data_IF_067082103525
#
_entry.id   IF_067082103525
#
_cell.length_a   1.000
_cell.length_b   1.000
_cell.length_c   1.000
_cell.angle_alpha   90.00
_cell.angle_beta   90.00
_cell.angle_gamma   90.00
#
_symmetry.space_group_name_H-M   'P 1'
#
loop_
_entity.id
_entity.type
_entity.pdbx_description
1 polymer ?
#
# COMPACT_ATOMS: atom_id res chain seq x y z
N UNK A 1 1.66 33.85 2.84
CA UNK A 1 2.14 32.48 4.21
C UNK A 1 0.61 32.01 4.92
N UNK A 2 0.09 33.37 5.71
CA UNK A 2 -0.70 32.54 6.41
C UNK A 2 -2.88 32.05 5.56
N UNK A 3 -2.53 33.16 4.40
CA UNK A 3 -3.64 32.84 3.71
C UNK A 3 -3.85 31.72 2.74
N UNK A 4 -2.22 31.15 2.24
CA UNK A 4 -1.76 30.03 1.59
C UNK A 4 -2.54 28.58 2.29
N UNK A 5 -1.48 29.08 3.64
CA UNK A 5 -1.91 27.59 4.65
C UNK A 5 -3.18 27.33 4.67
N UNK A 6 -3.94 28.54 5.21
CA UNK A 6 -5.39 28.35 5.29
C UNK A 6 -6.43 27.82 4.10
N UNK A 7 -6.18 28.23 2.59
CA UNK A 7 -6.62 28.10 1.86
C UNK A 7 -5.73 25.90 1.57
N UNK A 8 -4.53 25.78 1.48
CA UNK A 8 -4.28 24.23 1.68
C UNK A 8 -5.00 23.70 2.87
N UNK A 9 -5.14 23.61 3.79
CA UNK A 9 -6.35 23.26 5.37
C UNK A 9 -7.20 22.94 4.71
N UNK A 10 -8.23 23.99 4.19
CA UNK A 10 -9.29 23.79 3.85
C UNK A 10 -9.47 22.98 2.49
N UNK A 11 -8.85 23.02 2.07
CA UNK A 11 -8.76 22.41 0.47
C UNK A 11 -8.43 20.67 0.91
N UNK A 12 -7.49 20.13 1.51
CA UNK A 12 -7.17 19.00 1.92
C UNK A 12 -8.68 18.13 2.86
N UNK A 13 -9.21 19.60 3.96
CA UNK A 13 -10.29 19.13 4.54
C UNK A 13 -11.60 18.48 3.32
N UNK A 14 -11.46 19.35 2.30
CA UNK A 14 -12.76 18.96 1.25
C UNK A 14 -12.40 17.84 0.39
N UNK A 15 -10.79 17.85 -0.19
CA UNK A 15 -10.73 16.49 -0.44
C UNK A 15 -10.73 15.22 0.38
N UNK A 16 -10.61 15.15 1.55
CA UNK A 16 -10.80 14.36 2.95
C UNK A 16 -12.07 13.72 2.64
N UNK A 17 -13.07 14.61 2.60
CA UNK A 17 -14.96 14.95 2.53
C UNK A 17 -14.84 13.85 1.33
N UNK A 18 -14.34 14.38 0.23
CA UNK A 18 -14.51 14.11 -1.28
C UNK A 18 -14.31 12.16 -1.05
N UNK A 19 -12.87 12.39 -0.78
CA UNK A 19 -12.66 10.44 -0.80
C UNK A 19 -13.41 9.73 -0.37
N UNK A 20 -13.83 10.27 0.96
CA UNK A 20 -14.77 9.13 2.05
C UNK A 20 -15.53 8.86 1.35
N UNK A 21 -16.54 10.34 0.90
CA UNK A 21 -17.65 9.56 -0.39
C UNK A 21 -17.73 8.75 -1.23
N UNK A 22 -16.32 9.05 -2.01
CA UNK A 22 -16.01 7.74 -3.18
C UNK A 22 -16.09 6.85 -2.76
N UNK A 23 -15.19 6.38 -1.21
CA UNK A 23 -14.57 5.20 -1.10
C UNK A 23 -15.90 4.45 -0.31
N UNK A 24 -16.72 5.34 0.13
CA UNK A 24 -18.38 4.61 0.02
C UNK A 24 -19.19 3.99 -0.77
N UNK A 25 -18.95 4.70 -2.00
CA UNK A 25 -19.55 4.30 -3.21
C UNK A 25 -19.22 3.24 -3.87
N UNK A 26 -17.91 3.65 -3.96
CA UNK A 26 -17.02 2.13 -4.41
C UNK A 26 -16.95 0.86 -3.19
N UNK A 27 -17.82 1.01 -1.97
CA UNK A 27 -17.67 -0.22 -1.21
C UNK A 27 -18.87 -0.67 -1.08
N UNK A 28 -19.94 -0.17 -1.59
CA UNK A 28 -21.17 -0.46 -1.75
C UNK A 28 -21.32 -1.34 -3.22
N UNK A 29 -20.60 -1.11 -4.24
CA UNK A 29 -20.60 -1.44 -5.74
C UNK A 29 -19.77 -2.47 -5.55
N UNK A 30 -18.79 -2.44 -4.90
CA UNK A 30 -17.57 -3.65 -4.99
C UNK A 30 -18.67 -4.66 -4.02
N UNK A 31 -19.02 -4.57 -2.94
CA UNK A 31 -19.98 -5.64 -1.93
C UNK A 31 -20.93 -5.96 -3.20
N UNK A 32 -21.80 -5.56 -3.82
CA UNK A 32 -22.42 -6.22 -4.67
C UNK A 32 -22.13 -6.55 -5.88
N UNK A 33 -20.78 -6.55 -6.41
CA UNK A 33 -20.64 -6.98 -7.25
C UNK A 33 -20.06 -8.32 -7.14
N UNK A 34 -19.03 -8.65 -6.10
CA UNK A 34 -18.37 -9.82 -5.33
C UNK A 34 -19.40 -10.89 -5.58
N UNK A 35 -20.74 -10.45 -4.78
CA UNK A 35 -21.61 -11.97 -4.14
C UNK A 35 -23.27 -11.16 -5.03
N UNK A 36 -22.41 -10.87 -6.52
CA UNK A 36 -23.60 -10.99 -7.99
C UNK A 36 -25.03 -12.33 -7.71
N UNK A 37 -23.86 -13.51 -7.65
CA UNK A 37 -25.02 -14.54 -7.29
C UNK A 37 -26.40 -14.54 -6.14
N UNK A 38 -25.36 -14.01 -5.14
CA UNK A 38 -26.68 -13.52 -3.79
C UNK A 38 -27.32 -12.44 -4.24
N UNK A 39 -27.31 -11.03 -4.47
CA UNK A 39 -27.71 -10.09 -5.30
C UNK A 39 -28.83 -10.74 -5.84
N UNK A 40 -28.69 -11.40 -7.04
CA UNK A 40 -29.68 -12.07 -7.92
C UNK A 40 -30.55 -13.18 -7.16
N UNK A 41 -30.34 -13.93 -6.76
CA UNK A 41 -31.11 -14.51 -5.81
C UNK A 41 -32.16 -14.15 -4.81
N UNK A 42 -31.52 -12.90 -4.32
CA UNK A 42 -32.31 -12.44 -3.55
C UNK A 42 -33.09 -11.24 -4.76
N UNK A 43 -33.15 -11.06 -5.80
CA UNK A 43 -33.49 -10.04 -6.54
C UNK A 43 -33.55 -8.66 -6.29
N UNK A 44 -32.52 -7.80 -5.70
CA UNK A 44 -32.35 -6.62 -4.72
C UNK A 44 -31.81 -6.11 -5.02
N UNK A 45 -31.66 -6.04 -7.09
CA UNK A 45 -30.79 -5.17 -7.39
C UNK A 45 -30.95 -3.50 -7.33
N UNK A 46 -32.58 -3.82 -7.20
CA UNK A 46 -33.06 -2.04 -7.73
C UNK A 46 -32.32 -1.19 -5.88
N UNK A 47 -32.19 -2.00 -4.63
CA UNK A 47 -31.61 -1.70 -3.89
C UNK A 47 -30.96 -1.30 -4.18
N UNK A 48 -29.39 -1.93 -3.93
CA UNK A 48 -28.10 -1.84 -4.00
C UNK A 48 -27.92 -0.58 -5.39
N UNK A 49 -28.90 -0.48 -6.38
CA UNK A 49 -28.62 0.86 -7.26
C UNK A 49 -29.50 2.08 -6.48
N UNK A 50 -30.28 1.80 -6.00
CA UNK A 50 -30.82 3.01 -5.63
C UNK A 50 -29.89 3.59 -4.26
N UNK A 51 -29.32 2.71 -3.52
CA UNK A 51 -28.13 2.95 -2.56
C UNK A 51 -27.14 3.47 -2.98
N UNK A 52 -26.21 2.99 -4.08
CA UNK A 52 -25.49 3.57 -4.74
C UNK A 52 -25.59 4.59 -5.90
N UNK A 53 -26.39 5.23 -5.95
CA UNK A 53 -27.16 7.01 -6.91
C UNK A 53 -27.13 7.51 -5.64
N UNK A 54 -27.75 7.09 -4.27
CA UNK A 54 -28.11 8.28 -3.10
C UNK A 54 -26.79 8.66 -2.68
N UNK A 55 -25.53 7.49 -2.67
CA UNK A 55 -24.06 7.96 -2.55
C UNK A 55 -23.60 8.66 -3.05
N UNK A 56 -23.77 8.46 -4.43
CA UNK A 56 -22.74 9.19 -5.37
C UNK A 56 -23.51 10.62 -5.89
N UNK A 57 -25.06 10.75 -5.27
CA UNK A 57 -25.42 12.42 -5.35
C UNK A 57 -25.14 12.72 -4.00
N UNK A 58 -24.87 12.43 -3.07
CA UNK A 58 -24.38 13.22 -2.23
C UNK A 58 -22.24 13.73 -1.88
N UNK A 59 -21.76 12.50 -2.76
CA UNK A 59 -20.77 12.80 -2.91
C UNK A 59 -20.10 13.59 -4.17
N UNK A 60 -21.46 14.20 -5.19
CA UNK A 60 -21.42 14.89 -6.15
C UNK A 60 -21.60 16.35 -5.44
N UNK A 61 -22.84 16.50 -4.86
CA UNK A 61 -23.39 17.56 -4.01
C UNK A 61 -22.03 18.33 -3.49
N UNK A 62 -21.25 17.16 -2.41
CA UNK A 62 -19.92 17.74 -1.76
C UNK A 62 -18.87 18.31 -2.84
N UNK A 63 -18.80 17.43 -4.34
CA UNK A 63 -17.66 18.15 -5.11
C UNK A 63 -18.24 19.38 -5.41
N UNK A 64 -19.77 19.47 -5.96
CA UNK A 64 -19.84 20.76 -6.44
C UNK A 64 -19.65 22.15 -5.48
N UNK A 65 -20.32 21.88 -4.45
CA UNK A 65 -19.75 22.66 -2.99
C UNK A 65 -18.57 23.19 -2.86
N UNK A 66 -17.61 22.12 -3.26
CA UNK A 66 -16.00 22.51 -3.32
C UNK A 66 -15.53 23.25 -4.28
N UNK A 67 -15.69 22.54 -5.30
CA UNK A 67 -15.67 23.40 -6.63
C UNK A 67 -15.75 25.04 -7.07
N UNK A 68 -17.07 25.68 -6.16
CA UNK A 68 -17.69 26.68 -6.22
C UNK A 68 -16.83 27.46 -5.32
N UNK A 69 -16.17 26.87 -4.02
CA UNK A 69 -15.47 27.51 -3.19
C UNK A 69 -14.14 27.50 -3.45
N UNK A 70 -13.28 26.45 -4.02
CA UNK A 70 -11.71 26.35 -4.55
C UNK A 70 -11.43 27.17 -6.03
N UNK A 71 -12.66 27.28 -6.41
CA UNK A 71 -12.25 27.89 -8.21
C UNK A 71 -11.93 29.26 -8.07
N UNK A 72 -12.69 29.87 -7.77
CA UNK A 72 -12.72 31.72 -7.51
C UNK A 72 -11.20 31.86 -6.55
N UNK A 73 -10.69 31.05 -5.67
CA UNK A 73 -10.05 31.17 -4.66
C UNK A 73 -8.64 31.00 -5.61
N UNK A 74 -8.32 29.87 -6.13
CA UNK A 74 -7.17 29.86 -6.99
C UNK A 74 -7.16 30.87 -8.48
N UNK A 75 -8.33 31.03 -8.83
CA UNK A 75 -8.47 32.26 -10.27
C UNK A 75 -7.45 33.34 -9.67
N UNK A 76 -8.38 33.64 -8.34
CA UNK A 76 -7.69 35.25 -7.54
C UNK A 76 -6.26 34.87 -7.04
N UNK A 77 -5.55 33.67 -6.79
CA UNK A 77 -4.04 33.49 -6.74
C UNK A 77 -3.75 33.57 -7.59
N UNK A 78 -3.78 33.02 -9.04
CA UNK A 78 -3.28 33.22 -10.15
C UNK A 78 -3.09 34.56 -10.76
N UNK A 79 -4.17 35.27 -10.41
CA UNK A 79 -4.24 36.65 -10.91
C UNK A 79 -3.24 37.36 -10.05
N UNK A 80 -3.07 37.33 -8.80
CA UNK A 80 -2.20 38.00 -8.03
C UNK A 80 -0.47 37.88 -8.90
N UNK A 81 0.03 37.04 -9.07
CA UNK A 81 1.39 36.33 -9.86
C UNK A 81 1.48 37.40 -10.92
N UNK A 82 0.36 37.87 -11.90
CA UNK A 82 0.54 38.29 -13.37
C UNK A 82 0.26 39.98 -13.08
N UNK A 83 -0.45 40.36 -11.50
CA UNK A 83 -0.32 42.06 -11.06
C UNK A 83 1.00 41.72 -10.76
N UNK A 84 1.83 41.35 -10.06
CA UNK A 84 2.93 41.09 -9.39
C UNK A 84 3.94 41.49 -10.40
N UNK A 85 4.32 40.39 -11.55
CA UNK A 85 4.99 41.16 -13.17
C UNK A 85 4.68 42.20 -13.83
N UNK A 86 3.23 42.43 -13.44
CA UNK A 86 3.20 43.66 -14.33
C UNK A 86 3.29 45.41 -13.67
N UNK A 87 3.34 45.03 -11.74
CA UNK A 87 3.78 45.90 -11.29
C UNK A 87 5.88 46.25 -11.42
N UNK A 88 6.22 44.44 -11.48
CA UNK A 88 8.04 45.06 -11.86
C UNK A 88 8.37 45.51 -13.02
N UNK A 89 7.61 45.06 -14.16
CA UNK A 89 7.55 45.70 -15.12
C UNK A 89 7.34 47.16 -15.47
N UNK A 90 6.41 47.79 -14.81
CA UNK A 90 6.20 49.12 -15.08
C UNK A 90 7.50 50.03 -14.13
N UNK A 91 7.75 49.65 -13.07
CA UNK A 91 8.83 49.78 -11.96
C UNK A 91 10.12 50.18 -12.73
N UNK A 92 10.21 48.65 -13.23
CA UNK A 92 11.48 48.39 -14.03
C UNK A 92 11.42 49.52 -15.44
N UNK A 93 10.66 49.70 -16.05
CA UNK A 93 10.76 50.84 -16.88
C UNK A 93 10.62 52.17 -16.27
N UNK A 94 9.88 52.55 -15.68
CA UNK A 94 9.95 53.79 -14.84
C UNK A 94 11.57 54.01 -13.96
N UNK A 95 12.34 53.36 -13.68
CA UNK A 95 13.69 53.26 -13.12
C UNK A 95 14.53 53.05 -14.39
N UNK A 96 14.35 52.51 -15.67
CA UNK A 96 14.92 52.48 -16.93
C UNK A 96 15.21 54.15 -17.47
N UNK A 97 14.11 55.12 -17.06
CA UNK A 97 13.69 56.54 -17.63
C UNK A 97 14.21 57.40 -16.78
N UNK A 98 14.73 57.52 -15.22
CA UNK A 98 14.78 57.83 -14.49
C UNK A 98 16.40 58.03 -14.24
N UNK A 99 16.98 57.05 -14.50
CA UNK A 99 18.42 56.64 -13.75
C UNK A 99 18.72 56.13 -15.00
N UNK A 100 19.54 57.48 -16.20
CA UNK A 100 20.23 57.07 -17.22
C UNK A 100 21.20 56.15 -17.08
N UNK A 101 21.73 55.31 -16.07
CA UNK A 101 22.80 54.36 -16.08
C UNK A 101 22.52 53.01 -15.39
N UNK A 102 20.91 52.42 -15.89
CA UNK A 102 21.04 51.31 -15.99
C UNK A 102 21.16 50.85 -17.25
N UNK A 103 21.69 49.94 -17.62
CA UNK A 103 21.23 49.21 -19.13
C UNK A 103 20.38 48.83 -19.11
N UNK A 104 19.92 47.97 -20.59
CA UNK A 104 18.17 47.62 -20.67
C UNK A 104 19.08 46.00 -20.43
N UNK A 105 19.79 45.67 -20.70
CA UNK A 105 20.34 44.42 -20.59
C UNK A 105 20.22 44.07 -18.77
N UNK A 106 20.61 44.48 -18.17
CA UNK A 106 20.81 44.29 -16.90
C UNK A 106 19.17 44.23 -16.22
N UNK A 107 18.43 45.07 -16.50
CA UNK A 107 16.95 44.97 -15.75
C UNK A 107 16.44 43.67 -16.74
N UNK A 108 16.68 43.38 -17.87
CA UNK A 108 16.31 42.29 -18.52
C UNK A 108 16.12 40.98 -17.84
N UNK A 109 18.06 41.19 -17.35
CA UNK A 109 18.93 39.91 -16.60
C UNK A 109 18.09 39.44 -15.50
N UNK A 110 17.54 40.62 -14.42
CA UNK A 110 17.34 40.53 -12.95
C UNK A 110 15.98 40.22 -13.53
N UNK A 111 15.37 40.62 -14.58
CA UNK A 111 13.50 40.17 -14.54
C UNK A 111 13.44 38.28 -15.20
N UNK A 112 14.40 37.85 -15.62
CA UNK A 112 14.75 36.48 -16.18
C UNK A 112 14.85 35.71 -14.75
N UNK A 113 16.01 36.56 -14.65
CA UNK A 113 16.45 35.70 -12.71
C UNK A 113 15.13 35.87 -11.59
N UNK A 114 14.57 36.76 -11.70
CA UNK A 114 13.46 36.64 -10.88
C UNK A 114 12.21 34.92 -11.07
N UNK A 115 11.78 35.44 -12.62
CA UNK A 115 11.13 34.40 -13.58
C UNK A 115 11.45 32.70 -13.78
N UNK A 116 12.84 32.93 -13.79
CA UNK A 116 13.46 31.41 -13.11
C UNK A 116 13.49 30.65 -11.90
N UNK A 117 13.87 31.91 -10.86
CA UNK A 117 13.39 31.54 -9.33
C UNK A 117 11.95 31.11 -9.36
N UNK A 118 11.23 31.53 -9.34
CA UNK A 118 9.67 31.13 -9.15
C UNK A 118 9.42 30.18 -9.99
N UNK A 119 9.75 29.96 -10.74
CA UNK A 119 9.66 28.93 -11.85
C UNK A 119 10.04 27.43 -11.40
N UNK A 120 11.55 27.68 -10.85
CA UNK A 120 12.24 26.39 -10.18
C UNK A 120 11.56 26.24 -8.64
N UNK A 121 11.18 27.14 -8.05
CA UNK A 121 9.99 26.87 -6.60
C UNK A 121 9.33 26.40 -6.41
N UNK A 122 8.21 26.44 -7.29
CA UNK A 122 6.95 25.80 -8.21
C UNK A 122 7.26 24.16 -8.39
N UNK A 123 8.93 24.03 -9.22
CA UNK A 123 8.76 22.41 -9.85
C UNK A 123 9.27 22.04 -8.37
N UNK A 124 10.28 22.54 -7.31
CA UNK A 124 10.41 21.96 -6.14
C UNK A 124 9.14 21.69 -5.45
N UNK A 125 8.06 22.66 -5.52
CA UNK A 125 6.92 22.10 -4.87
C UNK A 125 6.19 21.36 -5.21
N UNK A 126 6.17 20.70 -6.24
CA UNK A 126 5.81 19.87 -7.26
C UNK A 126 6.32 18.77 -7.04
N UNK A 127 8.03 18.46 -6.13
CA UNK A 127 8.34 17.03 -5.72
C UNK A 127 7.95 16.46 -4.33
N UNK A 128 7.38 17.43 -3.82
CA UNK A 128 7.36 17.44 -1.80
C UNK A 128 6.35 16.05 -1.97
N UNK A 129 5.18 15.76 -3.10
CA UNK A 129 4.17 14.61 -2.63
C UNK A 129 4.99 13.39 -2.82
N UNK A 130 5.68 13.63 -4.17
CA UNK A 130 6.68 12.24 -5.15
C UNK A 130 7.53 11.59 -3.75
N UNK A 131 8.67 12.43 -2.47
CA UNK A 131 9.43 12.67 -1.97
C UNK A 131 8.54 11.75 -0.79
N UNK A 132 7.40 12.55 -0.40
CA UNK A 132 6.87 11.55 0.78
C UNK A 132 6.25 10.33 0.54
N UNK A 133 5.98 9.94 -0.70
CA UNK A 133 5.26 8.76 -1.14
C UNK A 133 6.52 7.24 -0.99
N UNK A 134 7.46 8.12 -1.22
CA UNK A 134 8.64 7.17 -1.66
C UNK A 134 9.75 6.85 -0.06
N UNK A 135 9.01 8.38 0.62
CA UNK A 135 9.35 7.38 2.15
C UNK A 135 8.51 6.89 2.29
N UNK A 136 7.44 7.18 2.38
CA UNK A 136 6.48 5.90 3.01
C UNK A 136 6.76 4.69 2.38
N UNK A 137 6.77 4.51 1.10
CA UNK A 137 7.46 3.39 0.51
C UNK A 137 8.40 2.49 0.98
N UNK A 138 9.49 3.20 1.13
CA UNK A 138 10.81 2.88 1.66
C UNK A 138 10.69 2.08 3.31
N UNK A 139 9.83 2.88 4.07
CA UNK A 139 9.48 1.64 5.51
C UNK A 139 9.12 1.57 5.30
N UNK A 140 8.58 0.38 4.60
CA UNK A 140 7.34 -0.47 4.39
C UNK A 140 8.41 -1.49 3.87
N UNK A 141 8.94 -1.48 2.75
CA UNK A 141 9.99 -2.23 2.36
C UNK A 141 11.36 -2.59 3.36
N UNK A 142 11.47 -1.70 4.17
CA UNK A 142 12.80 -1.51 5.12
C UNK A 142 11.81 -2.54 6.36
N UNK A 143 10.85 -2.12 6.60
CA UNK A 143 10.09 -2.92 8.03
C UNK A 143 9.70 -4.61 7.50
N UNK A 144 9.41 -4.94 5.82
CA UNK A 144 9.63 -6.22 5.74
C UNK A 144 11.42 -6.64 5.63
N UNK A 145 12.22 -5.94 5.00
CA UNK A 145 13.65 -6.61 5.27
C UNK A 145 13.96 -6.48 6.65
N UNK A 146 13.72 -6.26 7.57
CA UNK A 146 13.98 -6.55 9.02
C UNK A 146 13.08 -7.14 10.01
N UNK A 147 11.91 -7.76 9.51
CA UNK A 147 11.16 -8.86 10.02
C UNK A 147 12.21 -10.00 10.26
N UNK A 148 12.65 -10.36 11.54
CA UNK A 148 13.49 -11.29 11.79
C UNK A 148 12.36 -12.98 11.59
N UNK A 149 12.75 -13.92 10.64
CA UNK A 149 12.48 -14.61 10.50
C UNK A 149 12.46 -15.36 12.10
N UNK A 150 11.20 -15.29 12.19
CA UNK A 150 10.61 -16.13 13.75
C UNK A 150 11.11 -17.86 13.51
N UNK A 151 12.91 -17.77 14.37
CA UNK A 151 13.59 -19.10 14.12
C UNK A 151 13.50 -19.78 15.11
N UNK A 152 12.63 -20.38 15.43
CA UNK A 152 12.06 -21.75 15.98
C UNK A 152 13.19 -22.86 14.88
N UNK A 153 14.50 -22.34 14.92
CA UNK A 153 15.28 -23.46 14.69
C UNK A 153 16.02 -23.48 16.04
N UNK A 154 15.71 -24.51 16.64
CA UNK A 154 16.74 -25.27 17.68
C UNK A 154 18.26 -25.00 17.33
N UNK A 155 19.39 -24.25 17.51
CA UNK A 155 21.09 -23.89 17.34
C UNK A 155 21.33 -24.90 18.40
N UNK A 156 21.04 -26.28 18.44
CA UNK A 156 21.49 -27.39 19.09
C UNK A 156 21.75 -28.37 17.99
N UNK A 157 23.19 -29.02 18.55
CA UNK A 157 23.64 -30.25 17.88
C UNK A 157 22.66 -31.12 16.89
N UNK A 158 23.06 -30.74 15.66
CA UNK A 158 22.38 -31.71 14.50
C UNK A 158 22.85 -33.12 14.73
N UNK A 159 21.84 -34.20 14.97
CA UNK A 159 22.10 -35.45 14.05
C UNK A 159 21.25 -35.97 13.18
N UNK A 160 22.12 -36.82 12.10
CA UNK A 160 21.39 -37.29 11.12
C UNK A 160 20.82 -38.47 11.63
N UNK A 161 19.54 -38.66 11.48
CA UNK A 161 18.75 -39.69 11.35
C UNK A 161 19.30 -40.63 10.12
N UNK A 162 19.44 -41.73 10.49
CA UNK A 162 20.13 -42.60 9.70
C UNK A 162 18.89 -42.92 8.51
N UNK A 163 17.81 -43.56 9.72
CA UNK A 163 16.33 -43.82 9.07
C UNK A 163 14.97 -42.65 9.87
N UNK A 164 14.23 -42.64 9.08
CA UNK A 164 12.80 -42.09 9.26
C UNK A 164 11.94 -42.52 9.83
N UNK A 165 12.09 -43.60 9.89
CA UNK A 165 10.81 -44.91 10.29
C UNK A 165 11.51 -45.30 11.72
N UNK A 166 10.38 -45.81 12.74
CA UNK A 166 8.76 -45.41 12.84
C UNK A 166 8.64 -43.66 13.25
N UNK A 167 7.71 -43.04 12.57
CA UNK A 167 7.50 -41.82 12.65
C UNK A 167 5.83 -42.31 13.49
N UNK A 168 6.24 -41.44 15.40
CA UNK A 168 5.29 -41.41 16.14
C UNK A 168 4.57 -40.16 16.31
N UNK A 169 3.68 -39.69 15.84
CA UNK A 169 3.27 -38.37 16.84
C UNK A 169 2.20 -38.87 17.78
N UNK A 170 2.34 -38.34 19.27
CA UNK A 170 1.80 -38.65 20.50
C UNK A 170 0.95 -37.41 21.13
N UNK A 171 -0.35 -37.85 21.16
CA UNK A 171 -0.87 -36.19 21.63
C UNK A 171 -0.69 -34.88 21.23
N UNK A 172 -1.08 -35.31 19.74
CA UNK A 172 -0.35 -34.10 19.10
C UNK A 172 -2.05 -33.32 18.92
N UNK A 173 -1.79 -31.83 19.59
CA UNK A 173 -3.12 -30.92 19.54
C UNK A 173 -2.40 -29.75 18.46
N UNK A 174 -2.93 -29.19 17.26
CA UNK A 174 -2.44 -28.16 16.59
C UNK A 174 -4.12 -27.18 16.48
N UNK A 175 -3.85 -26.28 16.55
CA UNK A 175 -4.68 -25.02 16.03
C UNK A 175 -3.99 -23.83 15.10
N UNK A 176 -4.02 -23.58 13.84
CA UNK A 176 -3.47 -22.84 12.90
C UNK A 176 -3.81 -21.54 13.50
N UNK A 177 -3.01 -20.51 13.92
CA UNK A 177 -2.53 -18.81 14.14
C UNK A 177 -3.65 -18.01 14.06
N UNK A 178 -4.22 -18.46 12.49
CA UNK A 178 -4.88 -17.65 12.23
C UNK A 178 -6.42 -17.72 13.05
N UNK A 179 -6.82 -19.09 13.58
CA UNK A 179 -7.98 -19.36 14.35
C UNK A 179 -7.93 -20.04 15.57
N UNK A 180 -7.24 -19.84 16.33
CA UNK A 180 -6.64 -20.18 17.64
C UNK A 180 -7.86 -21.57 18.47
N UNK A 181 -9.22 -20.47 18.30
CA UNK A 181 -10.07 -21.46 18.69
C UNK A 181 -10.56 -22.57 17.85
N UNK A 182 -9.84 -22.85 17.08
CA UNK A 182 -10.60 -24.07 16.09
C UNK A 182 -9.09 -24.97 16.29
N UNK A 183 -8.97 -25.66 16.95
CA UNK A 183 -8.70 -27.27 17.08
C UNK A 183 -8.69 -28.21 15.67
N UNK A 184 -7.83 -28.08 14.94
CA UNK A 184 -7.90 -29.11 13.82
C UNK A 184 -7.35 -30.76 14.35
N UNK A 185 -6.21 -30.96 15.34
CA UNK A 185 -6.00 -31.70 15.57
C UNK A 185 -6.27 -31.91 16.94
N UNK A 186 -6.73 -32.56 17.66
CA UNK A 186 -7.35 -33.24 18.87
C UNK A 186 -6.65 -34.48 19.81
N UNK A 187 -5.75 -34.18 20.29
CA UNK A 187 -5.02 -35.34 20.57
C UNK A 187 -4.72 -36.52 20.08
N UNK A 188 -4.50 -36.22 18.98
CA UNK A 188 -4.53 -37.53 17.68
C UNK A 188 -3.12 -38.39 18.05
N UNK A 189 -3.17 -39.78 18.19
CA UNK A 189 -2.04 -40.65 18.00
C UNK A 189 -1.93 -41.19 17.07
N UNK A 190 -0.92 -41.32 16.47
CA UNK A 190 -0.48 -42.09 14.71
C UNK A 190 1.06 -42.68 14.57
N UNK A 191 1.07 -43.59 14.65
CA UNK A 191 2.19 -44.11 14.46
C UNK A 191 2.74 -44.97 12.89
N UNK A 192 3.02 -44.37 12.19
CA UNK A 192 3.67 -44.82 10.81
C UNK A 192 4.71 -45.96 10.61
N UNK A 193 4.69 -47.29 10.09
CA UNK A 193 5.48 -48.23 9.83
C UNK A 193 6.03 -48.23 8.45
N UNK A 194 7.11 -48.85 7.88
CA UNK A 194 7.11 -49.30 6.82
C UNK A 194 6.01 -49.88 5.99
N UNK A 195 5.29 -50.69 6.21
CA UNK A 195 4.19 -51.51 5.58
C UNK A 195 2.85 -51.69 6.32
N UNK A 196 2.03 -50.85 5.87
CA UNK A 196 0.55 -50.83 6.31
C UNK A 196 -0.08 -51.65 8.01
N UNK A 197 0.49 -51.45 8.66
CA UNK A 197 0.75 -51.87 10.05
C UNK A 197 0.62 -50.80 10.85
N UNK A 198 -0.37 -50.37 12.05
CA UNK A 198 -0.20 -49.03 12.90
C UNK A 198 0.02 -50.09 14.61
N UNK A 199 1.59 -49.76 14.96
CA UNK A 199 1.74 -50.61 15.81
C UNK A 199 2.38 -49.04 17.05
N UNK A 200 1.87 -49.27 18.07
CA UNK A 200 2.17 -48.35 19.27
C UNK A 200 3.92 -48.72 19.89
N UNK A 201 4.71 -47.57 19.14
CA UNK A 201 6.59 -48.02 20.41
C UNK A 201 6.30 -46.30 20.23
N UNK A 202 7.92 -45.67 20.57
CA UNK A 202 7.71 -44.19 20.63
C UNK A 202 9.01 -44.14 19.97
N UNK A 203 9.58 -42.58 19.57
CA UNK A 203 10.42 -41.66 19.03
C UNK A 203 10.40 -40.40 19.26
N UNK A 204 10.75 -39.21 19.60
CA UNK A 204 9.92 -38.53 19.81
C UNK A 204 10.42 -37.29 18.78
N UNK A 205 9.80 -35.58 18.14
CA UNK A 205 10.05 -35.40 16.97
C UNK A 205 10.99 -33.89 16.98
N UNK A 206 11.23 -33.87 17.98
CA UNK A 206 12.14 -32.36 18.66
C UNK A 206 13.38 -32.18 18.40
N UNK A 207 14.24 -33.18 17.52
CA UNK A 207 15.57 -32.90 17.21
C UNK A 207 16.03 -32.90 15.61
N UNK A 208 15.21 -32.85 14.37
CA UNK A 208 15.22 -32.85 13.52
C UNK A 208 14.59 -31.27 12.46
N UNK A 209 15.94 -31.31 11.63
CA UNK A 209 16.03 -30.09 10.88
C UNK A 209 14.97 -30.16 9.90
N UNK A 210 13.74 -28.70 9.36
CA UNK A 210 12.53 -28.79 8.97
C UNK A 210 13.30 -29.37 7.81
N UNK A 211 14.58 -28.48 6.95
CA UNK A 211 14.97 -28.47 5.61
C UNK A 211 15.42 -29.89 5.11
N UNK A 212 15.71 -30.99 6.37
CA UNK A 212 16.58 -32.50 5.78
C UNK A 212 14.77 -33.10 6.11
N UNK A 213 13.59 -32.91 6.97
CA UNK A 213 12.27 -33.20 6.26
C UNK A 213 11.91 -33.42 5.58
N UNK A 214 11.75 -31.90 4.53
CA UNK A 214 11.38 -31.63 3.56
C UNK A 214 11.06 -31.88 2.80
N UNK A 215 12.80 -32.52 2.79
CA UNK A 215 13.49 -33.43 1.27
C UNK A 215 13.24 -34.90 1.01
N UNK A 216 12.83 -35.34 2.47
CA UNK A 216 12.65 -37.24 2.56
C UNK A 216 10.73 -37.34 2.15
N UNK A 217 10.44 -36.06 2.05
CA UNK A 217 8.88 -36.47 2.48
C UNK A 217 8.48 -35.53 0.87
N UNK A 218 7.56 -36.51 -0.09
CA UNK A 218 7.43 -36.25 -0.92
C UNK A 218 5.51 -35.61 -0.85
N UNK A 219 4.95 -34.54 -1.08
CA UNK A 219 3.75 -33.85 -0.66
C UNK A 219 3.09 -33.79 -2.49
N UNK A 220 2.40 -34.27 -3.06
CA UNK A 220 1.71 -34.40 -3.54
C UNK A 220 0.40 -33.50 -3.34
N UNK A 221 0.13 -32.38 -4.37
CA UNK A 221 -1.20 -31.53 -3.46
C UNK A 221 -2.44 -31.98 -4.43
N UNK A 222 -3.61 -31.26 -3.83
CA UNK A 222 -4.45 -32.32 -4.51
C UNK A 222 -5.00 -31.01 -5.88
N UNK A 223 -4.87 -30.01 -6.20
CA UNK A 223 -4.99 -28.75 -6.61
C UNK A 223 -3.74 -28.66 -7.43
N UNK A 224 -3.46 -29.00 -8.87
CA UNK A 224 -2.50 -28.64 -9.49
C UNK A 224 -2.43 -26.77 -9.77
N UNK A 225 -1.62 -26.30 -8.78
CA UNK A 225 -1.66 -24.93 -8.87
C UNK A 225 -0.50 -24.91 -10.53
N UNK A 226 -1.11 -24.45 -11.70
CA UNK A 226 0.24 -24.24 -12.78
C UNK A 226 1.30 -22.87 -12.56
N UNK A 227 0.97 -22.04 -11.42
CA UNK A 227 2.02 -21.03 -11.07
C UNK A 227 3.39 -20.81 -10.68
N UNK A 228 4.02 -22.37 -10.96
CA UNK A 228 5.28 -23.07 -10.64
C UNK A 228 6.54 -22.60 -11.24
N UNK A 229 6.59 -21.75 -11.66
CA UNK A 229 7.88 -21.38 -12.33
C UNK A 229 8.94 -20.15 -11.79
N UNK A 230 8.33 -19.12 -11.13
CA UNK A 230 9.01 -17.70 -10.62
C UNK A 230 9.26 -18.18 -9.28
N UNK A 231 8.12 -18.56 -8.50
CA UNK A 231 8.65 -18.19 -6.92
C UNK A 231 9.40 -19.63 -6.61
N UNK A 232 9.84 -20.76 -7.07
CA UNK A 232 10.35 -22.13 -6.96
C UNK A 232 12.34 -21.56 -7.72
N UNK A 233 12.31 -19.97 -8.55
CA UNK A 233 13.32 -19.60 -8.65
C UNK A 233 13.97 -18.37 -7.93
N UNK A 234 12.98 -17.70 -7.40
CA UNK A 234 13.71 -16.81 -6.47
C UNK A 234 14.04 -17.33 -4.95
N UNK A 235 13.39 -18.14 -4.98
CA UNK A 235 13.98 -18.80 -3.61
C UNK A 235 15.40 -19.66 -3.14
N UNK A 236 16.05 -19.96 -4.57
CA UNK A 236 17.00 -20.55 -4.99
C UNK A 236 18.39 -19.70 -5.31
N UNK A 237 17.85 -18.05 -5.38
CA UNK A 237 19.03 -17.19 -5.77
C UNK A 237 19.52 -16.88 -3.21
N UNK A 238 18.52 -16.93 -2.26
CA UNK A 238 19.04 -16.44 -1.53
C UNK A 238 19.32 -16.98 -0.16
N UNK A 239 19.81 -18.29 -0.59
CA UNK A 239 20.61 -19.65 0.20
C UNK A 239 21.53 -20.06 -0.66
N UNK A 240 22.30 -18.68 -1.38
CA UNK A 240 24.20 -18.57 -1.46
C UNK A 240 24.92 -17.43 -0.83
#
# INVERSE_FOLDING_TARGET
MAALTALSVVGTKWEAACNRGAAETTSITHGALINIRVTRAFTREKYFCARHAQSAKSTYELGLERGLFLGPLFGFSQSIDFFIVALVGWYGMYLATQELEMSASNLQQVANLLLFCVGQTTALMGMIPQVSASQAAATRVLFLATLTEQKDLPTGGFRRPMSLFPVKMRNVTFAYPSQPTHQVLRNVNLCGTKSGQLTFGGIAFDQVSREQFCSHISYVPQTRSDGKSSICRQARRIVR
#
